data_IF_584054749824
#
_entry.id   IF_584054749824
#
_cell.length_a   1.000
_cell.length_b   1.000
_cell.length_c   1.000
_cell.angle_alpha   90.00
_cell.angle_beta   90.00
_cell.angle_gamma   90.00
#
_symmetry.space_group_name_H-M   'P 1'
#
loop_
_entity.id
_entity.type
_entity.pdbx_description
1 polymer ?
#
# COMPACT_ATOMS: atom_id res chain seq x y z
N UNK A 1 -18.21 11.32 9.18
CA UNK A 1 -16.92 11.28 9.82
C UNK A 1 -16.19 10.79 9.05
N UNK A 2 -15.67 11.24 7.63
CA UNK A 2 -14.59 10.11 6.90
C UNK A 2 -13.61 10.46 7.43
N UNK A 3 -12.95 9.63 8.56
CA UNK A 3 -11.45 9.83 9.04
C UNK A 3 -10.84 9.75 8.05
N UNK A 4 -9.62 11.19 7.92
CA UNK A 4 -9.11 11.46 7.13
C UNK A 4 -7.82 10.20 7.02
N UNK A 5 -8.01 9.71 5.49
CA UNK A 5 -7.65 8.47 4.79
C UNK A 5 -6.20 8.45 5.16
N UNK A 6 -5.30 7.38 5.43
CA UNK A 6 -3.90 7.53 4.79
C UNK A 6 -3.77 7.73 3.37
N UNK A 7 -3.10 9.06 2.83
CA UNK A 7 -3.07 9.29 1.60
C UNK A 7 -1.43 9.24 1.27
N UNK A 8 -1.12 8.24 0.21
CA UNK A 8 -0.04 8.27 -0.59
C UNK A 8 0.07 8.88 -1.53
N UNK A 9 0.60 9.78 -1.73
CA UNK A 9 0.51 10.59 -3.48
C UNK A 9 -1.04 10.71 -3.69
N UNK A 10 -1.42 10.62 -5.36
CA UNK A 10 -2.42 10.72 -5.29
C UNK A 10 -3.31 9.30 -5.27
N UNK A 11 -2.99 8.50 -4.18
CA UNK A 11 -3.82 7.46 -3.86
C UNK A 11 -4.81 7.55 -1.58
N UNK A 12 -5.48 7.31 -2.11
CA UNK A 12 -6.14 7.28 -0.88
C UNK A 12 -5.77 5.96 -0.10
N UNK A 13 -5.58 4.96 1.05
CA UNK A 13 -5.45 4.02 1.48
C UNK A 13 -6.61 3.79 2.43
N UNK A 14 -7.24 2.71 2.02
CA UNK A 14 -8.34 2.29 2.74
C UNK A 14 -8.34 0.95 3.43
N UNK A 15 -9.15 -0.19 3.69
CA UNK A 15 -8.71 -1.33 4.38
C UNK A 15 -7.94 -2.59 3.94
N UNK A 16 -7.60 -2.64 4.69
CA UNK A 16 -6.30 -4.08 4.70
C UNK A 16 -7.35 -5.32 3.71
N UNK A 17 -6.40 -5.59 2.56
CA UNK A 17 -7.05 -6.73 1.71
C UNK A 17 -5.91 -8.23 2.55
N UNK A 18 -4.81 -8.20 2.63
CA UNK A 18 -4.16 -8.40 3.44
C UNK A 18 -3.09 -8.41 4.17
N UNK A 19 -2.82 -9.45 4.99
CA UNK A 19 -1.66 -9.22 5.88
C UNK A 19 -1.06 -10.43 5.95
N UNK A 20 0.43 -10.10 5.55
CA UNK A 20 1.64 -11.44 5.38
C UNK A 20 2.60 -11.56 6.14
N UNK A 21 3.85 -12.55 5.98
CA UNK A 21 4.84 -12.30 6.73
C UNK A 21 6.20 -11.26 5.85
N UNK A 22 5.69 -11.18 4.26
CA UNK A 22 6.27 -10.14 3.67
C UNK A 22 5.63 -8.65 3.49
N UNK A 23 4.71 -8.32 3.71
CA UNK A 23 3.92 -7.39 3.45
C UNK A 23 2.62 -6.89 4.02
N UNK A 24 1.85 -5.76 4.05
CA UNK A 24 0.65 -5.64 4.26
C UNK A 24 0.20 -5.17 3.12
N UNK A 25 -1.45 -5.42 2.16
CA UNK A 25 -2.07 -5.11 1.25
C UNK A 25 -2.99 -4.20 1.48
N UNK A 26 -3.25 -3.30 1.04
CA UNK A 26 -4.10 -2.08 1.06
C UNK A 26 -4.95 -1.94 -0.14
N UNK A 27 -6.82 -1.70 0.30
CA UNK A 27 -7.08 -1.55 -1.14
C UNK A 27 -6.87 0.15 -0.97
N UNK A 28 -6.31 0.36 -2.56
CA UNK A 28 -6.61 1.93 -2.26
C UNK A 28 -7.01 2.80 -3.56
N UNK A 29 -7.86 3.93 -3.43
CA UNK A 29 -8.69 4.85 -5.04
C UNK A 29 -7.33 5.68 -5.29
N UNK A 30 -7.17 5.79 -6.36
CA UNK A 30 -6.55 7.19 -7.68
C UNK A 30 -7.53 8.33 -7.65
N UNK A 31 -7.27 9.31 -6.76
CA UNK A 31 -7.91 10.38 -6.76
C UNK A 31 -8.28 11.46 -7.47
N UNK A 32 -7.42 10.83 -8.81
CA UNK A 32 -7.89 11.31 -10.14
C UNK A 32 -9.01 10.66 -10.92
N UNK A 33 -8.41 9.32 -11.00
CA UNK A 33 -9.35 8.59 -12.05
C UNK A 33 -10.42 7.58 -11.48
N UNK A 34 -10.60 7.53 -10.28
CA UNK A 34 -11.59 6.72 -9.17
C UNK A 34 -11.01 5.46 -9.25
N UNK A 35 -10.25 4.85 -9.79
CA UNK A 35 -9.63 3.36 -10.06
C UNK A 35 -9.01 2.60 -8.80
N UNK A 36 -9.70 1.67 -8.49
CA UNK A 36 -8.96 1.12 -6.98
C UNK A 36 -7.99 0.35 -7.45
N UNK A 37 -7.09 0.20 -6.48
CA UNK A 37 -5.66 -0.87 -7.07
C UNK A 37 -5.51 -1.85 -5.25
N UNK A 38 -4.57 -2.89 -5.60
CA UNK A 38 -3.96 -2.78 -4.15
C UNK A 38 -2.88 -3.11 -4.07
N UNK A 39 -2.49 -2.42 -2.84
CA UNK A 39 -1.21 -1.39 -2.65
C UNK A 39 -0.19 -2.07 -1.66
N UNK A 40 0.70 -3.04 -1.92
CA UNK A 40 1.42 -3.83 -0.90
C UNK A 40 2.42 -2.64 -0.62
N UNK A 41 2.41 -2.79 0.80
CA UNK A 41 3.51 -1.64 2.01
C UNK A 41 4.47 -3.07 2.44
N UNK A 42 5.46 -2.48 1.99
CA UNK A 42 6.62 -3.44 2.85
C UNK A 42 7.42 -2.34 3.58
N UNK A 43 7.70 -2.78 4.75
CA UNK A 43 8.83 -2.28 5.85
C UNK A 43 10.50 -2.39 5.01
N UNK A 44 10.90 -0.99 5.02
CA UNK A 44 12.28 -1.20 4.70
C UNK A 44 12.97 -1.65 5.36
N UNK A 45 12.83 -1.49 6.70
CA UNK A 45 13.31 -2.35 7.73
C UNK A 45 14.16 -3.94 7.51
N UNK A 46 12.73 -4.71 6.95
CA UNK A 46 12.86 -5.85 6.76
C UNK A 46 13.29 -6.27 5.35
N UNK A 47 13.53 -5.09 4.21
CA UNK A 47 14.72 -5.53 2.96
C UNK A 47 15.96 -5.85 3.37
N UNK A 48 16.78 -5.60 4.16
CA UNK A 48 18.00 -5.65 5.18
C UNK A 48 18.52 -7.07 4.61
N UNK A 49 17.27 -8.25 4.20
CA UNK A 49 18.10 -9.57 3.95
C UNK A 49 18.04 -9.98 2.13
N UNK A 50 17.45 -9.23 0.87
CA UNK A 50 17.55 -9.93 0.01
C UNK A 50 17.60 -8.35 -0.70
N UNK A 51 17.84 -8.84 -1.67
CA UNK A 51 18.71 -8.16 -2.85
C UNK A 51 17.47 -8.35 -3.54
N UNK A 52 16.72 -7.79 -3.56
CA UNK A 52 15.75 -7.47 -4.34
C UNK A 52 15.74 -6.45 -5.17
N UNK A 53 16.49 -6.60 -6.54
CA UNK A 53 16.32 -5.70 -7.83
C UNK A 53 14.76 -5.71 -8.82
N UNK A 54 14.22 -4.69 -8.01
CA UNK A 54 12.77 -4.98 -8.55
C UNK A 54 13.07 -4.10 -10.03
N UNK A 55 13.22 -4.85 -11.25
CA UNK A 55 13.79 -4.76 -12.52
C UNK A 55 11.99 -4.52 -13.20
#
# INVERSE_FOLDING_TARGET
MVTKGMRVGKYELGRTLGEGNSAKVKLATDTVSGQSFAVKIIDKSSIKRLNVSFQ
#
